data_IF_961029699987
#
_entry.id   IF_961029699987
#
_cell.length_a   1.000
_cell.length_b   1.000
_cell.length_c   1.000
_cell.angle_alpha   90.00
_cell.angle_beta   90.00
_cell.angle_gamma   90.00
#
_symmetry.space_group_name_H-M   'P 1'
#
loop_
_entity.id
_entity.type
_entity.pdbx_description
1 polymer ?
#
# COMPACT_ATOMS: atom_id res chain seq x y z
N UNK A 1 8.62 6.89 -6.45
CA UNK A 1 8.52 6.07 -5.33
C UNK A 1 7.48 5.07 -4.95
N UNK A 2 8.01 3.91 -4.91
CA UNK A 2 7.51 2.81 -4.25
C UNK A 2 6.93 2.28 -3.17
N UNK A 3 6.07 1.55 -3.11
CA UNK A 3 5.23 1.05 -1.69
C UNK A 3 4.55 -0.30 -2.32
N UNK A 4 4.65 -0.99 -1.32
CA UNK A 4 4.10 -2.48 -0.96
C UNK A 4 2.89 -2.38 -0.75
N UNK A 5 1.64 -3.23 -1.20
CA UNK A 5 0.28 -3.79 -0.51
C UNK A 5 0.10 -5.36 -0.78
N UNK A 6 -0.58 -5.39 -0.02
CA UNK A 6 -0.92 -6.84 -0.01
C UNK A 6 -2.67 -6.88 -1.24
N UNK A 7 -2.52 -7.56 -2.22
CA UNK A 7 -4.02 -7.55 -2.31
C UNK A 7 -4.79 -8.59 -1.99
N UNK A 8 -6.18 -7.42 -1.37
CA UNK A 8 -7.19 -7.94 -0.73
C UNK A 8 -8.24 -8.35 -2.00
N UNK A 9 -8.27 -7.90 -2.82
CA UNK A 9 -9.67 -8.29 -3.74
C UNK A 9 -9.21 -7.89 -5.23
N UNK A 10 -9.24 -8.52 -6.29
CA UNK A 10 -9.20 -7.96 -7.59
C UNK A 10 -10.72 -7.79 -8.14
N UNK A 11 -10.59 -6.13 -9.19
CA UNK A 11 -11.77 -6.03 -9.73
C UNK A 11 -11.91 -5.79 -11.00
N UNK A 12 -12.77 -6.98 -12.01
CA UNK A 12 -12.25 -7.05 -13.03
C UNK A 12 -13.67 -6.47 -13.94
N UNK A 13 -13.21 -5.83 -14.88
CA UNK A 13 -14.71 -5.45 -15.70
C UNK A 13 -15.90 -6.75 -16.43
N UNK A 14 -14.41 -7.48 -16.69
CA UNK A 14 -15.46 -9.12 -16.59
C UNK A 14 -16.24 -10.00 -16.17
N UNK A 15 -15.78 -9.73 -14.89
CA UNK A 15 -16.69 -10.03 -13.77
C UNK A 15 -18.48 -9.75 -13.66
N UNK A 16 -18.96 -10.89 -13.52
CA UNK A 16 -20.65 -10.63 -13.41
C UNK A 16 -21.07 -9.66 -12.62
N UNK A 17 -20.21 -9.36 -11.48
CA UNK A 17 -21.06 -8.11 -10.38
C UNK A 17 -20.53 -7.12 -10.19
N UNK A 18 -19.35 -6.99 -12.00
CA UNK A 18 -18.80 -5.19 -11.97
C UNK A 18 -19.53 -4.93 -13.26
N UNK A 19 -20.03 -3.80 -12.99
CA UNK A 19 -20.24 -2.70 -14.13
C UNK A 19 -19.33 -1.66 -14.04
N UNK A 20 -18.64 -1.51 -15.68
CA UNK A 20 -17.62 -0.62 -15.66
C UNK A 20 -17.79 0.27 -16.92
N UNK A 21 -17.38 0.98 -16.76
CA UNK A 21 -16.91 2.39 -17.67
C UNK A 21 -15.93 2.17 -18.81
N UNK A 22 -14.95 1.43 -18.53
CA UNK A 22 -13.90 1.01 -19.21
C UNK A 22 -13.12 -0.47 -18.87
N UNK A 23 -11.75 -1.05 -19.07
CA UNK A 23 -11.58 -1.93 -19.97
C UNK A 23 -10.09 -2.09 -18.10
N UNK A 24 -10.26 -1.34 -17.68
CA UNK A 24 -8.89 -1.29 -16.81
C UNK A 24 -9.39 -2.69 -15.72
N UNK A 25 -8.72 -2.96 -15.20
CA UNK A 25 -8.52 -3.65 -13.66
C UNK A 25 -8.02 -2.72 -12.80
N UNK A 26 -8.89 -3.25 -11.09
CA UNK A 26 -8.35 -2.46 -10.09
C UNK A 26 -8.20 -3.45 -9.01
N UNK A 27 -7.12 -3.06 -8.02
CA UNK A 27 -6.85 -3.99 -7.20
C UNK A 27 -6.87 -3.16 -5.95
N UNK A 28 -7.81 -3.95 -4.96
CA UNK A 28 -8.10 -3.07 -3.23
C UNK A 28 -7.00 -3.78 -2.50
N UNK A 29 -6.02 -2.96 -2.43
CA UNK A 29 -4.75 -2.87 -1.72
C UNK A 29 -4.88 -2.57 0.20
N UNK A 30 -4.59 -3.67 1.07
CA UNK A 30 -4.16 -3.78 2.18
C UNK A 30 -2.58 -3.07 2.34
N UNK A 31 -2.23 -1.66 2.63
CA UNK A 31 -1.13 -1.34 2.42
C UNK A 31 -0.11 -1.07 3.56
N UNK A 32 1.14 -1.30 3.44
CA UNK A 32 2.30 -1.18 4.12
C UNK A 32 1.83 0.05 5.89
N UNK A 33 1.00 0.83 5.65
CA UNK A 33 0.72 1.93 6.27
C UNK A 33 -1.19 1.86 7.26
N UNK A 34 -0.70 0.33 6.72
CA UNK A 34 -2.81 0.35 7.61
C UNK A 34 -3.70 0.79 6.46
N UNK A 35 -3.18 1.78 5.51
CA UNK A 35 -4.45 2.69 4.22
C UNK A 35 -5.17 1.47 3.84
N UNK A 36 -6.32 1.15 3.21
CA UNK A 36 -6.73 0.22 2.02
C UNK A 36 -6.94 1.71 1.38
N UNK A 37 -6.78 0.62 -0.06
CA UNK A 37 -6.16 2.13 -1.43
C UNK A 37 -6.71 1.19 -2.32
N UNK A 38 -7.61 1.54 -3.24
CA UNK A 38 -8.12 0.68 -4.92
C UNK A 38 -7.30 1.31 -5.88
N UNK A 39 -6.56 0.70 -6.48
CA UNK A 39 -5.83 1.23 -7.63
C UNK A 39 -5.84 0.24 -9.01
N UNK A 40 -5.36 0.87 -10.00
CA UNK A 40 -5.23 0.59 -11.08
C UNK A 40 -4.12 -0.44 -11.04
N UNK A 41 -4.42 -1.05 -12.10
CA UNK A 41 -3.04 -2.44 -12.22
C UNK A 41 -2.86 -2.36 -13.73
N UNK A 42 -1.49 -2.10 -13.83
CA UNK A 42 -1.28 -2.22 -15.29
C UNK A 42 -1.32 -3.10 -15.71
N UNK A 43 -1.59 -3.09 -17.02
CA UNK A 43 -2.38 -3.75 -18.36
C UNK A 43 -1.29 -5.06 -18.38
N UNK A 44 -0.38 -5.16 -18.04
CA UNK A 44 1.06 -5.74 -18.70
C UNK A 44 1.05 -7.19 -17.29
N UNK A 45 -0.03 -6.84 -16.29
CA UNK A 45 0.35 -7.65 -15.28
C UNK A 45 -1.44 -7.64 -14.76
N UNK A 46 -2.53 -7.27 -15.42
CA UNK A 46 -3.67 -7.41 -14.73
C UNK A 46 -4.28 -8.37 -15.21
N UNK A 47 -3.62 -9.47 -15.56
CA UNK A 47 -4.48 -11.26 -15.99
C UNK A 47 -3.55 -11.80 -14.70
N UNK A 48 -2.70 -11.55 -14.49
CA UNK A 48 -1.73 -12.28 -13.16
C UNK A 48 -1.85 -12.18 -12.11
N UNK A 49 -2.62 -10.83 -11.57
CA UNK A 49 -2.91 -9.88 -10.36
C UNK A 49 -3.34 -11.28 -9.39
N UNK A 50 -3.81 -11.61 -8.21
CA UNK A 50 -4.47 -12.45 -7.69
C UNK A 50 -4.39 -12.04 -6.23
N UNK A 51 -5.72 -12.23 -5.48
CA UNK A 51 -6.00 -12.16 -4.01
C UNK A 51 -4.69 -12.44 -3.19
N UNK A 52 -4.43 -12.48 -2.16
CA UNK A 52 -3.24 -12.41 -1.44
C UNK A 52 -1.74 -12.21 -1.70
N UNK A 53 -1.62 -11.58 -2.81
CA UNK A 53 -0.31 -11.48 -3.27
C UNK A 53 0.30 -9.94 -2.93
N UNK A 54 1.83 -10.03 -2.49
CA UNK A 54 2.47 -8.72 -2.40
C UNK A 54 2.45 -8.11 -3.46
N UNK A 55 2.08 -6.73 -3.69
CA UNK A 55 2.51 -5.83 -5.11
C UNK A 55 3.28 -4.95 -4.71
N UNK A 56 3.64 -4.07 -5.63
CA UNK A 56 4.53 -2.87 -5.76
C UNK A 56 3.81 -2.07 -6.34
N UNK A 57 3.47 -1.07 -5.92
CA UNK A 57 2.40 0.38 -5.82
C UNK A 57 3.42 1.69 -6.40
N UNK A 58 3.33 2.03 -8.00
CA UNK A 58 4.14 3.58 -8.29
C UNK A 58 3.22 4.77 -7.86
N UNK A 59 3.91 5.06 -7.35
CA UNK A 59 3.92 6.53 -6.46
C UNK A 59 4.66 7.61 -7.38
N UNK A 60 5.41 7.65 -8.56
CA UNK A 60 6.05 8.46 -9.17
C UNK A 60 5.66 9.16 -9.60
N UNK A 61 6.27 11.04 -9.53
CA UNK A 61 5.01 12.31 -9.95
C UNK A 61 4.98 11.35 -11.70
N UNK A 62 3.89 12.04 -12.57
CA UNK A 62 3.17 11.62 -13.60
C UNK A 62 4.10 12.70 -14.00
N UNK A 63 4.66 12.86 -14.64
CA UNK A 63 5.46 13.91 -15.54
C UNK A 63 4.55 14.57 -16.69
N UNK A 64 3.29 14.13 -17.08
CA UNK A 64 2.46 15.22 -17.89
C UNK A 64 1.51 16.47 -16.95
N UNK A 65 1.76 15.74 -15.68
CA UNK A 65 1.36 17.18 -15.26
C UNK A 65 2.35 18.42 -14.36
N UNK A 66 1.84 19.52 -14.47
CA UNK A 66 3.09 20.49 -13.87
C UNK A 66 2.91 20.36 -12.24
N UNK A 67 2.23 20.12 -11.66
CA UNK A 67 1.67 19.78 -10.55
C UNK A 67 1.95 17.55 -10.00
N UNK A 68 2.92 17.63 -9.33
CA UNK A 68 3.53 15.96 -9.11
C UNK A 68 2.28 15.59 -8.62
N UNK A 69 1.21 15.06 -9.55
CA UNK A 69 0.25 13.83 -9.82
C UNK A 69 0.77 12.44 -9.16
N UNK A 70 0.78 11.76 -8.22
CA UNK A 70 1.50 10.57 -7.99
C UNK A 70 0.52 9.59 -9.09
N UNK A 71 1.20 8.81 -9.66
CA UNK A 71 1.00 7.84 -10.48
C UNK A 71 -0.18 6.62 -10.50
N UNK A 72 -0.10 6.48 -9.08
CA UNK A 72 -0.98 5.42 -8.24
C UNK A 72 -1.37 3.89 -8.87
N UNK A 73 -0.57 3.52 -9.58
CA UNK A 73 -0.49 2.40 -10.16
C UNK A 73 0.16 0.91 -9.95
N UNK A 74 -0.60 -0.06 -9.76
CA UNK A 74 0.23 -1.81 -9.38
C UNK A 74 1.24 -1.99 -10.83
N UNK A 75 2.57 -2.06 -10.01
CA UNK A 75 3.21 -2.30 -11.44
C UNK A 75 3.95 -3.62 -11.24
N UNK A 76 4.17 -3.93 -10.11
CA UNK A 76 4.83 -5.18 -10.17
C UNK A 76 4.35 -5.83 -8.85
N UNK A 77 3.77 -7.43 -9.24
CA UNK A 77 3.37 -8.89 -8.13
C UNK A 77 5.12 -8.91 -8.04
N UNK A 78 5.16 -9.28 -6.59
CA UNK A 78 6.26 -9.99 -5.70
C UNK A 78 5.59 -11.23 -5.36
N UNK A 79 6.57 -12.17 -5.48
CA UNK A 79 6.38 -13.59 -4.62
C UNK A 79 7.42 -14.39 -4.39
N UNK A 80 7.07 -15.16 -3.43
CA UNK A 80 7.62 -16.16 -2.40
C UNK A 80 8.15 -15.29 -1.82
N UNK A 81 10.19 -16.02 -1.36
CA UNK A 81 10.84 -15.07 -0.24
C UNK A 81 10.72 -13.29 -0.42
N UNK A 82 11.03 -12.73 -1.82
CA UNK A 82 11.10 -11.62 -2.20
C UNK A 82 9.83 -10.80 -1.59
N UNK A 83 8.66 -11.11 -1.55
CA UNK A 83 7.04 -10.68 -1.16
C UNK A 83 7.52 -10.23 0.41
N UNK A 84 7.64 -11.83 0.92
CA UNK A 84 7.76 -11.80 2.22
C UNK A 84 8.95 -10.66 3.03
N UNK A 85 10.52 -10.66 2.48
CA UNK A 85 11.07 -9.99 2.89
C UNK A 85 10.83 -8.70 2.56
N UNK A 86 10.46 -7.88 1.61
CA UNK A 86 9.85 -6.53 1.16
C UNK A 86 8.58 -6.12 2.53
N UNK A 87 7.45 -6.82 2.53
CA UNK A 87 6.72 -6.78 3.28
C UNK A 87 6.80 -6.97 4.62
N UNK A 88 7.90 -7.58 5.14
CA UNK A 88 8.00 -7.53 6.36
C UNK A 88 9.39 -6.40 6.75
N UNK A 89 10.21 -5.61 5.86
CA UNK A 89 10.63 -4.77 6.17
C UNK A 89 9.99 -3.56 6.00
N UNK A 90 8.96 -3.28 5.63
CA UNK A 90 7.73 -1.91 5.33
C UNK A 90 7.09 -1.66 6.85
N UNK A 91 6.42 -3.41 7.14
CA UNK A 91 5.78 -3.51 8.25
C UNK A 91 6.76 -3.33 9.58
N UNK A 92 7.50 -3.47 9.43
CA UNK A 92 8.79 -3.49 11.03
C UNK A 92 8.65 -1.83 10.71
N UNK A 93 9.17 -1.18 10.09
CA UNK A 93 9.39 0.25 10.15
C UNK A 93 8.56 0.98 10.52
N UNK A 94 7.22 0.02 10.23
CA UNK A 94 5.85 1.26 10.70
C UNK A 94 5.50 1.03 12.00
N UNK A 95 5.56 -0.53 12.14
CA UNK A 95 5.82 -0.75 13.77
C UNK A 95 6.63 0.52 14.86
N UNK A 96 7.73 0.17 14.35
CA UNK A 96 8.89 0.95 15.06
C UNK A 96 7.96 2.33 14.92
N UNK A 97 7.67 2.63 13.99
CA UNK A 97 7.74 4.83 14.30
C UNK A 97 6.57 4.46 15.16
N UNK A 98 5.60 3.61 15.11
CA UNK A 98 4.58 3.75 15.98
C UNK A 98 4.58 3.51 17.59
N UNK A 99 6.02 2.45 18.16
CA UNK A 99 6.27 2.69 19.19
C UNK A 99 6.70 3.72 20.03
N UNK A 100 8.16 4.21 19.09
CA UNK A 100 8.61 5.61 19.17
C UNK A 100 7.72 6.80 19.45
N UNK A 101 6.16 6.77 18.96
CA UNK A 101 5.41 7.71 18.83
C UNK A 101 4.85 7.57 20.47
N UNK A 102 4.69 6.73 20.82
CA UNK A 102 3.44 5.94 22.04
C UNK A 102 4.58 6.15 22.90
N UNK A 103 6.16 5.84 23.12
CA UNK A 103 6.67 6.13 24.32
C UNK A 103 6.58 7.79 24.36
N UNK A 104 6.39 8.93 23.51
CA UNK A 104 7.06 10.32 23.23
C UNK A 104 5.63 10.63 23.96
N UNK A 105 4.38 10.40 23.43
CA UNK A 105 2.88 10.27 24.20
C UNK A 105 2.89 9.86 25.81
N UNK A 106 3.94 9.45 26.34
CA UNK A 106 3.55 9.37 27.99
C UNK A 106 3.55 10.52 28.79
N UNK A 107 2.77 11.28 29.44
CA UNK A 107 3.72 12.25 30.36
C UNK A 107 4.89 11.70 31.04
N UNK A 108 5.26 12.69 31.09
CA UNK A 108 6.66 12.82 32.49
C UNK A 108 6.03 12.33 33.77
N UNK A 109 6.57 11.20 34.18
CA UNK A 109 6.07 11.48 35.75
C UNK A 109 6.19 12.88 36.63
N UNK A 110 4.92 13.06 36.92
CA UNK A 110 5.15 14.70 37.56
C UNK A 110 5.87 14.85 38.38
N UNK A 111 7.04 15.70 38.91
CA UNK A 111 7.96 15.42 39.63
C UNK A 111 7.32 16.59 40.91
N UNK A 112 7.11 15.40 41.87
CA UNK A 112 6.72 16.24 43.47
C UNK A 112 7.57 16.47 43.79
N UNK A 113 7.12 18.14 43.96
CA UNK A 113 8.05 19.55 44.14
C UNK A 113 7.65 18.62 45.94
N UNK A 114 8.80 18.31 47.06
CA UNK A 114 9.01 18.11 48.40
C UNK A 114 9.13 19.85 48.94
N UNK A 115 7.67 20.57 49.45
CA UNK A 115 7.94 21.25 50.21
C UNK A 115 8.42 21.19 51.68
#
# INVERSE_FOLDING_TARGET
>A
MYHPGKVIEVIRPSEKEVTSSDTSVQAVLDMWDENIITLEVSAKIAAKIKEGQVVLVDYRPDEKFEAPVPRHLVAKILEGKKAKKVWEAYSQMQERKKRRVAVKAQPSPAQSYIQ
#
